data_IF_218786717261
#
_entry.id   IF_218786717261
#
_cell.length_a   1.000
_cell.length_b   1.000
_cell.length_c   1.000
_cell.angle_alpha   90.00
_cell.angle_beta   90.00
_cell.angle_gamma   90.00
#
_symmetry.space_group_name_H-M   'P 1'
#
loop_
_entity.id
_entity.type
_entity.pdbx_description
1 polymer ?
#
# COMPACT_ATOMS: atom_id res chain seq x y z
N UNK A 1 13.67 -31.90 20.74
CA UNK A 1 14.52 -32.55 19.77
C UNK A 1 13.48 -32.69 18.44
N UNK A 2 13.08 -32.11 17.70
CA UNK A 2 12.64 -32.21 16.57
C UNK A 2 13.16 -32.84 15.33
N UNK A 3 12.59 -33.77 15.22
CA UNK A 3 13.15 -35.21 14.67
C UNK A 3 12.93 -34.88 13.00
N UNK A 4 13.26 -33.86 12.25
CA UNK A 4 12.67 -33.53 10.91
C UNK A 4 14.13 -33.11 10.50
N UNK A 5 15.29 -33.04 11.18
CA UNK A 5 16.85 -32.83 10.75
C UNK A 5 17.13 -34.05 10.26
N UNK A 6 16.40 -35.16 9.87
CA UNK A 6 17.22 -36.19 8.86
C UNK A 6 17.26 -35.63 7.17
N UNK A 7 17.57 -34.34 7.24
CA UNK A 7 18.53 -34.11 6.09
C UNK A 7 19.62 -34.25 5.47
N UNK A 8 19.47 -34.73 4.18
CA UNK A 8 21.06 -34.87 3.63
C UNK A 8 22.22 -34.64 4.22
N UNK A 9 23.07 -34.93 5.08
CA UNK A 9 23.91 -34.59 5.79
C UNK A 9 24.91 -34.89 4.73
N UNK A 10 25.55 -33.24 4.25
CA UNK A 10 26.60 -33.62 3.17
C UNK A 10 27.90 -34.42 3.97
N UNK A 11 28.52 -35.19 3.02
CA UNK A 11 29.60 -36.08 3.11
C UNK A 11 30.89 -35.51 2.32
N UNK A 12 31.63 -35.00 2.94
CA UNK A 12 32.86 -34.61 1.81
C UNK A 12 33.21 -36.08 1.25
N UNK A 13 33.87 -36.96 1.95
CA UNK A 13 34.44 -37.91 1.31
C UNK A 13 33.42 -39.17 0.11
N UNK A 14 32.19 -38.94 0.65
CA UNK A 14 31.06 -39.57 -0.70
C UNK A 14 31.10 -38.47 -1.59
N UNK A 15 31.34 -37.16 -1.24
CA UNK A 15 31.43 -36.25 -2.72
C UNK A 15 32.33 -36.63 -3.51
N UNK A 16 33.45 -36.50 -2.83
CA UNK A 16 34.77 -37.02 -3.43
C UNK A 16 34.75 -37.78 -4.33
N UNK A 17 34.30 -38.91 -3.80
CA UNK A 17 34.13 -40.86 -4.57
C UNK A 17 32.90 -40.40 -5.47
N UNK A 18 31.84 -39.55 -5.85
CA UNK A 18 31.25 -39.44 -6.28
C UNK A 18 31.59 -38.50 -7.75
N UNK A 19 32.41 -36.94 -7.24
CA UNK A 19 32.55 -35.99 -8.47
C UNK A 19 33.96 -35.96 -8.17
N UNK A 20 35.03 -36.49 -7.11
CA UNK A 20 36.23 -36.09 -7.73
C UNK A 20 37.04 -36.33 -8.79
N UNK A 21 36.83 -37.17 -9.87
CA UNK A 21 37.42 -37.52 -11.01
C UNK A 21 36.94 -35.94 -12.03
N UNK A 22 35.41 -35.86 -11.75
CA UNK A 22 34.62 -34.96 -12.83
C UNK A 22 35.39 -33.39 -12.30
N UNK A 23 35.47 -33.24 -10.96
CA UNK A 23 35.91 -31.92 -10.85
C UNK A 23 37.38 -31.66 -11.03
N UNK A 24 38.08 -33.04 -11.45
CA UNK A 24 40.12 -32.93 -11.71
C UNK A 24 39.77 -32.72 -13.09
N UNK A 25 38.74 -32.83 -14.24
CA UNK A 25 38.07 -33.08 -15.37
C UNK A 25 37.85 -31.47 -15.58
N UNK A 26 37.00 -30.93 -14.46
CA UNK A 26 36.55 -29.37 -14.77
C UNK A 26 37.54 -28.20 -14.27
N UNK A 27 38.19 -29.17 -13.36
CA UNK A 27 39.52 -28.19 -13.04
C UNK A 27 40.66 -27.74 -14.02
N UNK A 28 41.01 -28.69 -15.04
CA UNK A 28 42.08 -28.30 -16.03
C UNK A 28 40.98 -28.19 -17.47
N UNK A 29 39.90 -28.17 -17.50
CA UNK A 29 39.02 -27.38 -18.64
C UNK A 29 38.71 -25.97 -17.90
N UNK A 30 38.81 -25.44 -17.32
CA UNK A 30 38.57 -23.79 -16.52
C UNK A 30 40.23 -23.20 -16.60
N UNK A 31 40.98 -24.09 -16.61
CA UNK A 31 42.28 -23.28 -16.65
C UNK A 31 43.18 -23.53 -15.11
N UNK A 32 42.44 -24.17 -14.18
CA UNK A 32 42.65 -24.04 -13.15
C UNK A 32 43.97 -25.56 -12.77
N UNK A 33 44.63 -25.33 -11.50
CA UNK A 33 46.06 -26.22 -11.00
C UNK A 33 45.53 -26.68 -9.65
N UNK A 34 44.47 -26.96 -9.21
CA UNK A 34 44.23 -26.70 -7.67
C UNK A 34 43.83 -27.95 -7.07
N UNK A 35 44.01 -28.14 -6.27
CA UNK A 35 43.62 -29.96 -5.78
C UNK A 35 41.67 -30.27 -5.56
N UNK A 36 41.03 -31.33 -5.88
CA UNK A 36 40.03 -31.29 -5.79
C UNK A 36 39.43 -30.90 -4.37
N UNK A 37 40.49 -31.54 -3.26
CA UNK A 37 40.36 -31.06 -2.21
C UNK A 37 40.19 -29.36 -1.92
N UNK A 38 41.15 -29.01 -2.68
CA UNK A 38 41.26 -27.16 -2.20
C UNK A 38 40.01 -26.55 -3.04
N UNK A 39 39.46 -27.15 -4.37
CA UNK A 39 38.29 -26.76 -4.97
C UNK A 39 36.85 -26.56 -3.99
N UNK A 40 37.25 -28.44 -3.65
CA UNK A 40 36.18 -28.13 -2.59
C UNK A 40 35.55 -27.49 -1.21
N UNK A 41 37.00 -27.22 -0.62
CA UNK A 41 36.80 -26.16 0.07
C UNK A 41 36.22 -24.78 -0.08
N UNK A 42 36.70 -24.27 -1.30
CA UNK A 42 35.76 -23.35 -1.68
C UNK A 42 34.28 -23.45 -2.22
N UNK A 43 34.45 -24.29 -2.30
CA UNK A 43 32.95 -24.60 -2.78
C UNK A 43 31.85 -24.70 -1.76
N UNK A 44 32.37 -25.46 -0.13
CA UNK A 44 31.70 -25.35 0.55
C UNK A 44 31.93 -24.16 1.62
N UNK A 45 32.84 -23.51 0.73
CA UNK A 45 33.13 -21.72 2.05
C UNK A 45 31.68 -21.03 1.08
N UNK A 46 31.33 -21.30 -0.03
CA UNK A 46 30.31 -20.43 -0.37
C UNK A 46 29.05 -21.21 -0.44
N UNK A 47 28.90 -22.28 0.39
CA UNK A 47 27.23 -23.02 0.57
C UNK A 47 26.80 -22.00 1.67
N UNK A 48 25.71 -21.31 1.76
CA UNK A 48 25.37 -20.46 2.98
C UNK A 48 24.45 -21.10 3.71
N UNK A 49 24.27 -22.71 3.59
CA UNK A 49 23.29 -23.45 4.41
C UNK A 49 24.10 -23.98 5.24
N UNK A 50 23.89 -24.36 6.66
CA UNK A 50 24.34 -24.74 7.79
C UNK A 50 25.23 -26.36 7.67
N UNK A 51 24.38 -27.29 7.03
CA UNK A 51 24.30 -28.75 6.59
C UNK A 51 24.97 -28.67 5.72
N UNK A 52 25.47 -27.29 4.46
CA UNK A 52 26.01 -27.75 3.22
C UNK A 52 25.31 -28.67 2.46
N UNK A 53 23.80 -28.45 2.23
CA UNK A 53 23.21 -28.76 1.53
C UNK A 53 23.35 -28.47 0.14
N UNK A 54 23.90 -27.32 -0.14
CA UNK A 54 23.78 -26.95 -1.80
C UNK A 54 25.47 -27.10 -2.59
N UNK A 55 26.29 -28.12 -1.81
CA UNK A 55 27.83 -28.26 -2.41
C UNK A 55 27.25 -29.21 -3.54
N UNK A 56 26.92 -30.08 -3.65
CA UNK A 56 26.54 -31.23 -4.71
C UNK A 56 25.98 -30.54 -5.92
N UNK A 57 25.24 -29.74 -5.57
CA UNK A 57 24.74 -29.09 -6.16
C UNK A 57 25.41 -28.04 -6.93
N UNK A 58 26.27 -27.10 -6.33
CA UNK A 58 27.72 -26.28 -6.88
C UNK A 58 28.28 -27.16 -7.79
N UNK A 59 28.90 -28.18 -6.97
CA UNK A 59 29.79 -28.90 -7.87
C UNK A 59 29.02 -29.43 -9.18
N UNK A 60 28.22 -29.82 -9.22
CA UNK A 60 27.55 -30.17 -10.48
C UNK A 60 27.15 -29.00 -11.36
N UNK A 61 26.87 -27.53 -10.93
CA UNK A 61 27.42 -26.28 -12.17
C UNK A 61 29.18 -26.27 -12.24
N UNK A 62 30.12 -26.59 -11.38
CA UNK A 62 31.24 -26.15 -11.66
C UNK A 62 31.81 -27.53 -13.16
N UNK A 63 31.25 -29.22 -12.94
CA UNK A 63 31.17 -29.61 -13.79
C UNK A 63 30.75 -29.79 -15.21
N UNK A 64 29.50 -28.99 -14.81
CA UNK A 64 29.10 -28.45 -16.27
C UNK A 64 29.73 -27.31 -17.25
N UNK A 65 30.67 -26.68 -16.41
CA UNK A 65 31.44 -25.77 -16.93
C UNK A 65 30.28 -24.79 -16.96
N UNK A 66 29.46 -24.52 -16.25
CA UNK A 66 28.21 -23.27 -16.37
C UNK A 66 28.55 -22.16 -15.29
N UNK A 67 29.87 -22.80 -14.26
CA UNK A 67 30.07 -22.20 -13.25
C UNK A 67 31.52 -21.88 -13.05
N UNK A 68 32.28 -21.02 -13.20
CA UNK A 68 33.93 -20.88 -13.28
C UNK A 68 34.45 -20.91 -11.89
N UNK A 69 35.10 -21.26 -11.70
CA UNK A 69 35.84 -21.16 -10.25
C UNK A 69 36.38 -19.76 -9.33
N UNK A 70 36.43 -18.64 -10.86
CA UNK A 70 37.03 -17.54 -10.45
C UNK A 70 35.79 -17.06 -9.85
N UNK A 71 34.14 -17.60 -10.66
CA UNK A 71 33.05 -17.04 -10.14
C UNK A 71 32.55 -17.80 -9.04
N UNK A 72 33.06 -18.14 -8.14
CA UNK A 72 32.38 -18.98 -7.29
C UNK A 72 31.61 -17.55 -6.24
N UNK A 73 32.36 -16.90 -5.95
CA UNK A 73 31.87 -15.61 -4.58
C UNK A 73 30.72 -15.07 -5.35
N UNK A 74 30.42 -15.33 -6.24
CA UNK A 74 29.08 -15.02 -6.86
C UNK A 74 27.77 -15.93 -6.87
N UNK A 75 27.61 -16.82 -6.47
CA UNK A 75 26.91 -17.90 -5.65
C UNK A 75 26.39 -18.12 -4.31
N UNK A 76 26.89 -17.46 -3.64
CA UNK A 76 26.40 -17.38 -1.78
C UNK A 76 25.14 -16.99 -1.80
N UNK A 77 24.85 -15.12 -2.67
CA UNK A 77 24.01 -14.56 -2.85
C UNK A 77 22.75 -15.02 -3.43
N UNK A 78 22.63 -15.60 -4.69
CA UNK A 78 21.07 -16.16 -5.04
C UNK A 78 21.32 -17.31 -4.51
N UNK A 79 22.21 -18.14 -3.73
CA UNK A 79 21.73 -19.74 -2.85
C UNK A 79 21.03 -19.05 -1.15
N UNK A 80 21.27 -17.75 -1.28
CA UNK A 80 20.20 -17.22 0.29
C UNK A 80 19.18 -16.68 0.17
N UNK A 81 19.18 -16.09 -1.41
CA UNK A 81 17.42 -15.94 -1.91
C UNK A 81 16.84 -16.87 -2.20
N UNK A 82 17.25 -18.26 -2.83
CA UNK A 82 16.38 -18.93 -3.22
C UNK A 82 16.33 -19.84 -1.94
N UNK A 83 16.93 -19.70 -1.08
CA UNK A 83 16.73 -20.67 0.10
C UNK A 83 15.60 -20.23 0.46
N UNK A 84 15.69 -19.01 1.14
CA UNK A 84 14.18 -17.64 1.85
C UNK A 84 13.28 -18.01 1.26
N UNK A 85 12.85 -17.70 -0.61
CA UNK A 85 12.02 -17.57 -0.78
C UNK A 85 11.50 -19.00 -1.81
N UNK A 86 12.44 -19.82 -2.03
CA UNK A 86 12.37 -21.26 -2.90
C UNK A 86 10.61 -21.88 -2.68
N UNK A 87 9.75 -21.71 -1.52
CA UNK A 87 8.55 -22.01 -1.54
C UNK A 87 7.51 -21.31 -2.06
N UNK A 88 7.93 -19.94 -2.49
CA UNK A 88 7.15 -18.79 -3.36
C UNK A 88 7.26 -18.84 -4.69
N UNK A 89 7.84 -19.66 -5.35
CA UNK A 89 8.72 -20.16 -6.91
C UNK A 89 7.68 -21.00 -7.23
N UNK A 90 7.36 -20.74 -8.64
CA UNK A 90 6.42 -22.17 -9.62
C UNK A 90 7.19 -23.62 -8.93
N UNK A 91 6.19 -24.44 -8.82
CA UNK A 91 6.53 -25.85 -8.38
C UNK A 91 7.67 -26.76 -9.01
N UNK A 92 7.77 -26.22 -10.39
CA UNK A 92 8.83 -26.35 -11.17
C UNK A 92 10.33 -25.82 -11.06
N UNK A 93 10.13 -24.47 -10.38
CA UNK A 93 11.40 -24.09 -10.50
C UNK A 93 11.82 -24.24 -8.29
N UNK A 94 11.12 -24.89 -7.58
CA UNK A 94 11.21 -24.97 -6.55
C UNK A 94 12.72 -26.44 -5.94
N UNK A 95 12.80 -27.08 -6.70
CA UNK A 95 13.59 -27.94 -6.79
C UNK A 95 15.11 -27.54 -7.54
N UNK A 96 16.32 -26.86 -6.89
CA UNK A 96 17.50 -26.39 -7.08
C UNK A 96 18.41 -27.79 -7.64
N UNK A 97 17.94 -28.53 -7.75
CA UNK A 97 18.63 -29.52 -9.07
C UNK A 97 18.20 -29.60 -10.13
N UNK A 98 17.05 -28.86 -10.29
CA UNK A 98 16.60 -28.79 -11.71
C UNK A 98 17.06 -27.33 -12.78
N UNK A 99 17.54 -26.32 -11.56
CA UNK A 99 18.35 -25.01 -11.59
C UNK A 99 19.49 -24.81 -12.07
N UNK A 100 20.45 -24.13 -13.34
CA UNK A 100 21.31 -23.83 -13.62
C UNK A 100 21.77 -22.68 -12.42
N UNK A 101 22.69 -22.47 -12.38
CA UNK A 101 23.52 -20.98 -11.52
C UNK A 101 22.94 -19.80 -12.09
N UNK A 102 22.64 -20.28 -13.82
CA UNK A 102 22.36 -18.52 -14.19
C UNK A 102 20.58 -18.54 -13.90
N UNK A 103 20.24 -19.88 -14.06
CA UNK A 103 18.61 -19.53 -13.41
C UNK A 103 18.04 -18.64 -12.07
N UNK A 104 19.23 -18.97 -10.82
CA UNK A 104 19.55 -18.40 -9.64
C UNK A 104 19.27 -16.99 -9.79
N UNK A 105 20.39 -16.66 -10.55
CA UNK A 105 20.57 -15.51 -10.90
C UNK A 105 19.14 -14.41 -11.39
N UNK A 106 18.33 -15.04 -12.05
CA UNK A 106 17.28 -14.78 -12.88
C UNK A 106 16.11 -14.52 -11.63
N UNK A 107 16.27 -15.68 -10.50
CA UNK A 107 15.67 -15.42 -9.50
C UNK A 107 15.93 -14.17 -8.24
N UNK A 108 17.07 -14.40 -8.29
CA UNK A 108 17.19 -13.42 -7.18
C UNK A 108 17.41 -12.07 -7.60
N UNK A 109 17.02 -11.40 -8.83
CA UNK A 109 17.01 -10.20 -9.64
C UNK A 109 15.61 -10.38 -9.64
N UNK A 110 14.54 -11.58 -9.87
CA UNK A 110 13.34 -10.99 -10.42
C UNK A 110 12.60 -10.75 -8.67
N UNK A 111 13.43 -10.81 -7.51
CA UNK A 111 13.26 -10.72 -6.32
C UNK A 111 13.47 -9.70 -5.56
N UNK A 112 14.58 -9.10 -5.85
CA UNK A 112 15.33 -8.30 -5.64
C UNK A 112 15.29 -6.88 -6.19
N UNK A 113 14.98 -6.73 -7.13
CA UNK A 113 14.79 -6.16 -8.58
C UNK A 113 13.50 -6.61 -8.89
N UNK A 114 12.51 -6.70 -8.62
CA UNK A 114 11.51 -7.10 -9.12
C UNK A 114 10.86 -5.87 -10.80
N UNK A 115 10.53 -6.21 -11.44
CA UNK A 115 9.94 -5.01 -12.83
C UNK A 115 8.30 -4.39 -12.29
N UNK A 116 9.11 -3.44 -12.22
CA UNK A 116 7.23 -2.57 -12.01
C UNK A 116 7.10 -2.07 -12.86
N UNK A 117 5.56 -1.92 -13.30
CA UNK A 117 5.11 -1.50 -14.53
C UNK A 117 5.76 -1.55 -15.63
N UNK A 118 6.29 -2.57 -15.90
CA UNK A 118 6.70 -3.48 -17.31
C UNK A 118 5.18 -3.69 -18.21
N UNK A 119 5.29 -3.03 -19.52
CA UNK A 119 4.34 -2.92 -20.44
C UNK A 119 4.25 -4.88 -20.76
N UNK A 120 4.73 -5.41 -20.18
CA UNK A 120 4.52 -6.85 -20.59
C UNK A 120 3.18 -7.43 -19.40
N UNK A 121 1.77 -7.24 -20.60
CA UNK A 121 0.70 -7.37 -20.37
C UNK A 121 0.86 -9.08 -19.46
N UNK A 122 0.70 -8.91 -18.24
CA UNK A 122 -0.15 -9.85 -17.91
C UNK A 122 -1.07 -10.53 -18.44
N UNK A 123 -0.74 -11.85 -18.99
CA UNK A 123 -1.84 -12.73 -19.88
C UNK A 123 -3.12 -13.24 -18.42
N UNK A 124 -2.89 -13.22 -17.30
CA UNK A 124 -3.48 -13.37 -16.20
C UNK A 124 -4.35 -12.19 -15.96
N UNK A 125 -4.57 -11.03 -16.07
CA UNK A 125 -5.26 -10.37 -15.76
C UNK A 125 -5.97 -9.52 -17.01
N UNK A 126 -7.16 -8.95 -16.98
CA UNK A 126 -8.40 -8.50 -17.72
C UNK A 126 -8.22 -6.88 -18.22
N UNK A 127 -8.17 -5.97 -18.53
CA UNK A 127 -7.69 -4.92 -19.53
C UNK A 127 -8.67 -3.74 -17.89
N UNK A 128 -9.43 -4.20 -17.06
CA UNK A 128 -10.05 -4.02 -15.93
C UNK A 128 -8.95 -3.41 -14.68
N UNK A 129 -7.97 -4.08 -14.93
CA UNK A 129 -7.06 -3.82 -13.77
C UNK A 129 -5.67 -2.97 -14.18
N UNK A 130 -4.99 -2.11 -13.82
CA UNK A 130 -3.81 -2.02 -13.66
C UNK A 130 -2.59 -2.94 -13.11
N UNK A 131 -1.97 -3.63 -13.95
CA UNK A 131 -0.97 -4.70 -13.06
C UNK A 131 0.11 -3.45 -12.70
N UNK A 132 0.99 -3.44 -11.47
CA UNK A 132 2.04 -3.10 -11.22
C UNK A 132 2.74 -3.95 -11.27
N UNK A 133 2.44 -5.14 -10.55
CA UNK A 133 3.66 -6.81 -10.54
C UNK A 133 2.77 -7.89 -10.31
N UNK A 134 3.25 -8.32 -11.22
CA UNK A 134 3.01 -9.88 -11.38
C UNK A 134 3.96 -10.71 -10.97
N UNK A 135 4.82 -11.79 -10.00
CA UNK A 135 5.82 -12.26 -10.00
C UNK A 135 5.54 -13.37 -8.48
N UNK A 136 6.85 -13.79 -8.92
CA UNK A 136 7.48 -14.64 -7.31
C UNK A 136 6.36 -14.32 -6.23
N UNK A 137 6.50 -13.52 -5.47
CA UNK A 137 5.90 -12.58 -4.71
C UNK A 137 4.54 -12.60 -4.08
N UNK A 138 4.34 -12.68 -5.06
CA UNK A 138 2.68 -12.29 -5.40
C UNK A 138 2.44 -11.00 -6.77
N UNK A 139 1.46 -10.47 -6.46
CA UNK A 139 0.77 -9.76 -7.24
C UNK A 139 0.28 -8.22 -6.75
N UNK A 140 0.91 -7.02 -7.45
CA UNK A 140 0.37 -5.65 -6.87
C UNK A 140 -0.50 -5.26 -8.07
N UNK A 141 -2.13 -4.91 -8.09
CA UNK A 141 -2.71 -4.14 -8.81
C UNK A 141 -3.71 -2.94 -8.57
N UNK A 142 -3.93 -2.10 -9.38
CA UNK A 142 -5.11 -1.27 -9.16
C UNK A 142 -6.55 -1.59 -9.64
N UNK A 143 -8.16 -1.77 -9.14
CA UNK A 143 -8.91 -2.01 -9.95
C UNK A 143 -9.08 -0.78 -10.69
N UNK A 144 -9.46 -0.86 -11.78
CA UNK A 144 -9.76 0.50 -12.58
C UNK A 144 -11.49 0.58 -12.57
N UNK A 145 -12.41 -0.37 -12.63
CA UNK A 145 -14.01 -0.55 -12.14
C UNK A 145 -14.35 -1.24 -11.03
N UNK A 146 -15.26 -0.99 -11.03
CA UNK A 146 -16.53 -1.77 -9.54
C UNK A 146 -16.30 -3.38 -9.70
N UNK A 147 -16.67 -3.72 -11.33
CA UNK A 147 -16.58 -5.26 -11.13
C UNK A 147 -15.08 -5.84 -11.08
N UNK A 148 -13.89 -5.17 -11.47
CA UNK A 148 -12.78 -5.80 -10.88
C UNK A 148 -12.27 -5.68 -9.56
N UNK A 149 -12.69 -4.30 -8.87
CA UNK A 149 -12.55 -4.48 -7.58
C UNK A 149 -13.02 -5.50 -6.75
N UNK A 150 -14.73 -6.13 -6.95
CA UNK A 150 -15.77 -6.93 -6.73
C UNK A 150 -14.53 -8.00 -7.02
N UNK A 151 -14.27 -8.65 -8.23
CA UNK A 151 -13.15 -9.72 -8.64
C UNK A 151 -12.61 -9.91 -7.64
N UNK A 152 -11.48 -9.16 -7.70
CA UNK A 152 -10.31 -9.67 -6.89
C UNK A 152 -10.12 -9.21 -5.37
N UNK A 153 -11.18 -8.49 -4.96
CA UNK A 153 -11.25 -8.28 -3.80
C UNK A 153 -12.51 -9.86 -3.14
N UNK A 154 -12.94 -10.75 -3.96
CA UNK A 154 -13.11 -12.10 -3.48
C UNK A 154 -12.48 -13.05 -2.36
N UNK A 155 -12.88 -13.53 -1.43
CA UNK A 155 -12.28 -13.78 -0.02
C UNK A 155 -12.16 -12.79 1.54
N UNK A 156 -12.76 -11.65 0.71
CA UNK A 156 -12.21 -10.55 1.65
C UNK A 156 -13.76 -9.86 2.55
N UNK A 157 -13.58 -9.31 3.64
CA UNK A 157 -14.58 -8.00 4.00
C UNK A 157 -14.55 -7.28 3.53
N UNK A 158 -14.17 -6.81 2.70
CA UNK A 158 -13.31 -5.34 1.91
C UNK A 158 -15.02 -4.49 1.16
N UNK A 159 -15.44 -2.89 1.74
CA UNK A 159 -16.72 -2.59 1.39
C UNK A 159 -16.59 -2.08 0.25
N UNK A 160 -15.22 -2.37 -0.45
CA UNK A 160 -14.84 -2.20 -1.83
C UNK A 160 -15.11 -2.99 -2.80
N UNK A 161 -15.12 -4.63 -2.26
CA UNK A 161 -15.35 -5.72 -2.94
C UNK A 161 -17.10 -6.47 -3.02
N UNK A 162 -18.06 -5.49 -1.86
CA UNK A 162 -19.18 -5.97 -2.12
C UNK A 162 -20.14 -6.20 -3.07
N UNK A 163 -21.21 -6.77 -3.13
CA UNK A 163 -22.39 -6.75 -4.82
C UNK A 163 -23.10 -5.71 -3.77
N UNK A 164 -23.38 -5.54 -2.93
CA UNK A 164 -24.37 -4.57 -2.58
C UNK A 164 -23.65 -3.68 -1.31
N UNK A 165 -24.14 -1.73 -1.38
CA UNK A 165 -23.18 -1.06 -0.69
C UNK A 165 -21.75 -0.98 -0.73
N UNK A 166 -21.39 -1.11 -1.93
CA UNK A 166 -20.32 -1.30 -2.57
C UNK A 166 -19.31 0.57 -2.35
N UNK A 167 -18.58 0.17 -1.85
CA UNK A 167 -17.48 1.63 -1.64
C UNK A 167 -16.97 2.16 -2.67
N UNK A 168 -16.63 1.11 -3.82
CA UNK A 168 -15.53 1.03 -4.74
C UNK A 168 -15.16 2.78 -5.08
N UNK A 169 -15.94 3.63 -5.91
CA UNK A 169 -16.29 4.33 -6.25
C UNK A 169 -15.88 6.01 -5.09
N UNK A 170 -16.74 5.70 -4.29
CA UNK A 170 -16.01 6.51 -3.38
C UNK A 170 -15.15 6.40 -2.70
N UNK A 171 -13.89 5.29 -3.03
CA UNK A 171 -12.90 5.42 -2.41
C UNK A 171 -11.74 5.82 -3.42
N UNK A 172 -12.11 5.39 -5.02
CA UNK A 172 -11.22 5.56 -5.95
C UNK A 172 -11.33 6.78 -6.76
N UNK A 173 -12.25 7.73 -6.16
CA UNK A 173 -12.77 9.29 -6.56
C UNK A 173 -11.58 9.91 -5.69
N UNK A 174 -11.03 9.39 -4.94
CA UNK A 174 -10.17 10.31 -3.96
C UNK A 174 -8.51 9.73 -4.44
N UNK A 175 -8.04 8.62 -5.06
CA UNK A 175 -7.29 7.99 -5.63
C UNK A 175 -7.02 6.55 -5.89
N UNK A 176 -6.07 6.46 -6.67
CA UNK A 176 -6.21 4.81 -6.72
C UNK A 176 -6.31 4.04 -5.98
N UNK A 177 -7.15 3.02 -5.72
CA UNK A 177 -6.75 2.10 -4.95
C UNK A 177 -5.73 0.44 -5.01
N UNK A 178 -5.31 0.23 -4.17
CA UNK A 178 -4.08 -0.58 -4.61
C UNK A 178 -4.66 -2.32 -3.88
N UNK A 179 -4.45 -3.20 -4.58
CA UNK A 179 -4.68 -4.92 -4.09
C UNK A 179 -3.62 -5.30 -3.79
N UNK A 180 -2.83 -5.79 -2.83
CA UNK A 180 -1.85 -6.61 -2.78
C UNK A 180 -1.99 -8.22 -2.57
N UNK A 181 -1.72 -8.96 -3.28
CA UNK A 181 -2.30 -10.37 -2.84
C UNK A 181 -0.64 -11.08 -2.63
N UNK A 182 -0.24 -11.54 -1.71
CA UNK A 182 0.61 -12.28 -1.41
C UNK A 182 1.24 -14.07 -1.73
N UNK A 183 2.07 -14.15 -2.27
CA UNK A 183 2.40 -15.78 -2.55
C UNK A 183 1.58 -16.52 -2.23
N UNK A 184 1.77 -16.56 -0.50
CA UNK A 184 0.90 -17.07 0.71
C UNK A 184 -0.55 -17.60 0.68
N UNK A 185 -1.29 -16.52 -0.04
CA UNK A 185 -2.92 -16.33 -0.13
C UNK A 185 -3.02 -15.02 0.42
N UNK A 186 -2.31 -14.24 1.18
CA UNK A 186 -2.89 -13.33 2.47
C UNK A 186 -3.35 -12.19 1.34
N UNK A 187 -3.51 -11.18 1.37
CA UNK A 187 -4.56 -10.07 0.58
C UNK A 187 -4.89 -8.68 1.77
N UNK A 188 -4.42 -7.77 0.85
CA UNK A 188 -4.38 -6.53 1.81
C UNK A 188 -4.62 -5.50 0.65
N UNK A 189 -5.44 -4.32 1.22
CA UNK A 189 -6.02 -3.35 0.34
C UNK A 189 -5.57 -1.97 0.91
N UNK A 190 -5.06 -1.03 0.03
CA UNK A 190 -4.08 0.13 -0.01
C UNK A 190 -5.27 1.81 -0.46
N UNK A 191 -5.94 2.38 0.54
CA UNK A 191 -6.19 3.56 -0.36
C UNK A 191 -4.89 4.35 -0.68
N UNK A 192 -4.96 5.60 -1.61
CA UNK A 192 -4.06 6.19 -2.25
C UNK A 192 -3.92 7.50 -1.39
N UNK A 193 -4.77 8.13 -0.77
CA UNK A 193 -4.51 8.97 0.55
C UNK A 193 -3.61 8.83 1.69
N UNK A 194 -2.90 7.99 2.05
CA UNK A 194 -2.74 7.86 3.26
C UNK A 194 -1.09 6.48 3.22
N UNK A 195 -0.60 7.70 4.28
CA UNK A 195 0.95 6.78 4.15
C UNK A 195 1.06 5.80 5.17
N UNK A 196 0.34 5.71 5.67
CA UNK A 196 0.05 5.18 7.54
C UNK A 196 -0.40 4.45 7.38
N UNK A 197 -0.61 3.05 8.42
CA UNK A 197 -1.44 2.11 8.79
C UNK A 197 -2.51 2.26 8.73
N UNK A 198 -3.48 2.91 9.32
CA UNK A 198 -4.78 3.30 9.14
C UNK A 198 -5.31 3.64 7.31
N UNK A 199 -4.30 3.81 6.41
CA UNK A 199 -4.55 3.49 5.10
C UNK A 199 -4.79 1.96 4.68
N UNK A 200 -4.44 1.37 5.80
CA UNK A 200 -4.33 -0.37 4.89
C UNK A 200 -5.09 -1.45 5.51
N UNK A 201 -5.81 -2.00 5.02
CA UNK A 201 -6.65 -3.49 5.31
C UNK A 201 -6.25 -4.57 4.88
N UNK A 202 -6.23 -5.60 6.04
CA UNK A 202 -6.17 -6.83 5.14
C UNK A 202 -7.62 -7.56 5.21
N UNK A 203 -7.24 -8.94 4.71
CA UNK A 203 -8.60 -9.47 4.20
C UNK A 203 -10.49 -9.25 5.10
N UNK A 204 -9.72 -9.31 6.43
CA UNK A 204 -10.93 -9.17 7.10
C UNK A 204 -11.28 -7.39 7.40
N UNK A 205 -11.07 -6.70 6.60
CA UNK A 205 -11.11 -5.22 6.99
C UNK A 205 -10.98 -4.63 8.19
N UNK A 206 -9.84 -5.52 9.03
CA UNK A 206 -8.85 -4.74 10.06
C UNK A 206 -7.82 -3.93 10.09
N UNK A 207 -7.52 -3.09 10.21
CA UNK A 207 -6.07 -2.15 10.05
C UNK A 207 -4.99 -3.14 10.42
N UNK A 208 -3.72 -2.74 9.27
CA UNK A 208 -2.86 -3.85 9.71
C UNK A 208 -2.24 -3.52 10.94
N UNK A 209 -1.06 -4.41 11.46
CA UNK A 209 -0.50 -3.23 12.39
C UNK A 209 1.08 -2.80 12.37
N UNK A 210 1.30 -1.86 13.04
CA UNK A 210 2.56 -1.19 12.72
C UNK A 210 3.47 -2.27 12.35
N UNK A 211 4.38 -3.17 13.06
CA UNK A 211 5.40 -3.82 12.89
C UNK A 211 5.08 -4.78 11.07
N UNK A 212 3.88 -4.70 10.85
CA UNK A 212 3.89 -5.91 9.54
C UNK A 212 3.60 -4.16 8.62
N UNK A 213 3.34 -3.38 8.30
CA UNK A 213 3.67 -2.02 7.59
C UNK A 213 5.01 -1.53 7.60
N UNK A 214 6.17 -2.09 8.95
CA UNK A 214 6.99 -1.77 8.76
C UNK A 214 7.91 -2.67 7.81
N UNK A 215 7.69 -4.09 7.85
CA UNK A 215 8.31 -5.17 6.74
C UNK A 215 8.04 -4.93 5.51
N UNK A 216 6.26 -3.85 5.33
CA UNK A 216 6.00 -3.70 3.98
C UNK A 216 6.68 -2.65 3.76
N UNK A 217 7.29 -1.84 4.00
CA UNK A 217 8.08 -0.44 3.61
C UNK A 217 9.17 -1.15 2.86
N UNK A 218 10.01 -2.03 3.47
CA UNK A 218 10.96 -2.67 2.75
C UNK A 218 11.21 -4.35 2.28
N UNK A 219 9.75 -4.48 1.69
CA UNK A 219 9.11 -5.39 1.06
C UNK A 219 9.61 -4.85 -0.38
N UNK A 220 10.43 -5.81 -1.44
CA UNK A 220 11.26 -5.86 -2.70
C UNK A 220 9.62 -4.64 -3.63
N UNK A 221 8.65 -5.09 -3.43
CA UNK A 221 7.24 -4.51 -4.44
C UNK A 221 6.99 -3.61 -3.76
N UNK A 222 6.37 -3.66 -2.33
CA UNK A 222 5.14 -2.98 -1.79
C UNK A 222 6.02 -1.27 -1.11
N UNK A 223 7.18 -1.08 -1.03
CA UNK A 223 8.12 -0.42 -0.59
C UNK A 223 8.07 1.03 -1.76
N UNK A 224 7.73 0.27 -2.97
CA UNK A 224 8.08 1.45 -4.60
C UNK A 224 6.29 2.16 -4.38
N UNK A 225 5.27 1.31 -3.24
CA UNK A 225 3.92 1.86 -3.05
C UNK A 225 4.02 3.01 -2.07
N UNK A 226 4.44 2.73 -0.80
CA UNK A 226 4.66 2.59 0.58
C UNK A 226 5.98 3.57 1.24
N UNK A 227 6.47 4.03 -0.10
CA UNK A 227 8.13 5.18 -0.03
C UNK A 227 8.11 6.07 -0.68
N UNK A 228 8.10 6.66 -0.16
CA UNK A 228 8.38 8.74 -1.31
C UNK A 228 9.54 8.23 -2.46
N UNK A 229 10.63 7.49 -2.35
CA UNK A 229 11.21 7.17 -3.10
C UNK A 229 10.55 5.91 -4.18
N UNK A 230 9.67 5.86 -3.79
CA UNK A 230 9.13 4.55 -4.76
C UNK A 230 8.75 5.06 -5.93
N UNK A 231 8.44 4.28 -7.64
CA UNK A 231 8.14 4.69 -8.61
C UNK A 231 6.71 4.87 -8.10
N UNK A 232 6.08 4.02 -7.84
CA UNK A 232 4.35 3.75 -8.13
C UNK A 232 3.30 4.91 -6.64
N UNK A 233 4.18 5.28 -5.72
CA UNK A 233 4.35 6.51 -4.58
C UNK A 233 4.23 7.76 -5.44
N UNK A 234 5.15 7.67 -6.49
CA UNK A 234 5.13 9.13 -7.04
C UNK A 234 3.97 9.46 -7.87
N UNK A 235 3.96 8.44 -9.03
CA UNK A 235 2.67 8.83 -9.43
C UNK A 235 1.57 8.57 -8.70
N UNK A 236 1.21 7.91 -8.05
CA UNK A 236 -0.33 8.22 -7.29
C UNK A 236 -0.23 9.60 -6.88
N UNK A 237 1.12 10.44 -5.87
CA UNK A 237 0.85 11.34 -5.21
C UNK A 237 0.62 12.51 -6.66
N UNK A 238 1.40 12.62 -7.59
CA UNK A 238 0.77 13.38 -8.86
C UNK A 238 -0.16 13.12 -9.56
N UNK A 239 -1.21 12.14 -9.89
CA UNK A 239 -2.33 12.27 -9.92
C UNK A 239 -3.48 12.41 -8.93
N UNK A 240 -3.17 12.53 -7.67
CA UNK A 240 -3.64 13.11 -6.36
C UNK A 240 -4.04 14.27 -6.25
N UNK A 241 -2.57 15.13 -6.84
CA UNK A 241 -2.74 16.62 -6.78
C UNK A 241 -3.64 16.92 -7.91
N UNK A 242 -3.94 16.43 -8.85
CA UNK A 242 -5.13 16.77 -10.08
C UNK A 242 -6.40 16.47 -9.90
N UNK A 243 -6.74 15.75 -8.69
CA UNK A 243 -7.81 15.69 -8.57
C UNK A 243 -8.71 16.91 -7.97
N UNK A 244 -10.16 17.18 -8.56
CA UNK A 244 -10.68 18.26 -8.01
C UNK A 244 -11.57 18.10 -6.94
N UNK A 245 -10.67 18.35 -5.93
CA UNK A 245 -11.43 17.94 -4.64
C UNK A 245 -12.76 18.52 -4.20
N UNK A 246 -12.86 19.91 -5.33
CA UNK A 246 -14.16 20.48 -4.75
C UNK A 246 -15.49 19.61 -5.05
N UNK A 247 -15.56 18.53 -6.86
CA UNK A 247 -15.88 17.78 -7.13
C UNK A 247 -16.62 16.44 -6.20
N UNK A 248 -15.05 15.95 -5.72
CA UNK A 248 -15.17 15.30 -5.42
C UNK A 248 -16.33 15.34 -3.85
N UNK A 249 -15.75 16.41 -3.01
CA UNK A 249 -16.63 16.74 -1.66
C UNK A 249 -17.90 16.80 -2.34
N UNK A 250 -18.72 17.48 -3.10
CA UNK A 250 -20.15 17.51 -3.65
C UNK A 250 -20.69 16.27 -3.90
N UNK A 251 -20.19 15.71 -4.63
CA UNK A 251 -20.61 14.05 -4.43
C UNK A 251 -20.79 13.17 -3.04
N UNK A 252 -19.64 13.81 -2.35
CA UNK A 252 -19.68 12.45 -1.16
C UNK A 252 -21.08 13.53 0.10
N UNK A 253 -20.98 14.83 -0.44
CA UNK A 253 -21.90 15.60 0.14
C UNK A 253 -23.51 15.08 -0.11
N UNK A 254 -23.85 15.09 -1.74
CA UNK A 254 -25.14 14.31 -1.80
C UNK A 254 -25.22 12.80 -1.50
N UNK A 255 -24.23 12.33 -1.23
CA UNK A 255 -24.23 10.97 -0.93
C UNK A 255 -24.49 10.65 0.37
N UNK A 256 -23.60 11.31 1.62
CA UNK A 256 -23.90 11.92 2.95
C UNK A 256 -25.38 12.06 3.06
N UNK A 257 -26.38 12.92 2.74
CA UNK A 257 -27.24 13.96 2.55
C UNK A 257 -28.82 12.50 2.02
N UNK A 258 -28.26 11.70 1.23
CA UNK A 258 -29.05 10.56 0.82
C UNK A 258 -29.00 9.44 1.66
N UNK A 259 -28.17 9.54 2.60
CA UNK A 259 -28.08 8.18 3.47
C UNK A 259 -28.93 8.76 4.78
N UNK A 260 -29.79 7.65 5.29
CA UNK A 260 -31.57 7.96 5.75
C UNK A 260 -31.24 8.39 7.19
N UNK A 261 -29.61 7.64 7.86
CA UNK A 261 -29.15 7.45 8.94
C UNK A 261 -28.82 9.01 9.29
N UNK A 262 -28.00 9.59 8.57
CA UNK A 262 -27.61 11.21 8.89
C UNK A 262 -28.51 12.19 8.40
N UNK A 263 -29.47 11.47 7.55
CA UNK A 263 -30.85 13.15 7.05
C UNK A 263 -31.39 12.81 8.11
N UNK A 264 -31.84 11.65 9.22
CA UNK A 264 -32.40 11.30 10.47
C UNK A 264 -31.84 12.37 11.38
N UNK A 265 -30.83 11.82 11.62
CA UNK A 265 -29.71 12.63 12.95
C UNK A 265 -29.45 14.07 12.83
N UNK A 266 -29.60 14.53 11.45
CA UNK A 266 -29.42 15.69 10.94
C UNK A 266 -31.06 16.24 11.20
N UNK A 267 -32.07 15.80 10.85
CA UNK A 267 -32.91 16.12 10.82
C UNK A 267 -33.73 16.19 12.51
N UNK A 268 -33.31 14.88 12.85
CA UNK A 268 -33.26 15.02 14.63
C UNK A 268 -32.65 15.89 15.16
N UNK A 269 -31.98 16.46 15.19
CA UNK A 269 -30.36 17.67 15.78
C UNK A 269 -31.48 19.07 15.17
N UNK A 270 -31.78 18.90 14.31
CA UNK A 270 -32.59 20.07 13.62
C UNK A 270 -34.01 20.78 14.19
N UNK A 271 -34.65 19.66 14.38
CA UNK A 271 -36.25 19.97 15.19
C UNK A 271 -35.79 19.80 16.50
N UNK A 272 -34.33 19.47 17.25
CA UNK A 272 -34.81 19.59 18.95
C UNK A 272 -33.87 20.88 19.33
N UNK A 273 -33.05 21.82 18.68
CA UNK A 273 -32.37 22.30 19.23
C UNK A 273 -32.41 23.70 19.14
N UNK A 274 -33.08 24.86 20.19
CA UNK A 274 -33.22 26.15 20.84
C UNK A 274 -31.52 26.57 20.15
N UNK A 275 -30.62 26.16 19.87
CA UNK A 275 -29.91 26.98 19.74
C UNK A 275 -29.82 27.68 18.29
N UNK A 276 -30.77 26.87 17.17
CA UNK A 276 -30.44 27.74 15.84
C UNK A 276 -31.19 29.02 15.83
N UNK A 277 -32.40 29.16 16.67
CA UNK A 277 -33.49 30.10 17.18
C UNK A 277 -32.28 31.35 17.73
N UNK A 278 -31.61 31.32 18.97
CA UNK A 278 -30.53 31.98 19.63
C UNK A 278 -29.63 32.40 18.47
N UNK A 279 -28.74 31.55 17.55
CA UNK A 279 -28.09 32.20 16.38
C UNK A 279 -28.79 33.40 15.54
N UNK A 280 -29.90 32.94 15.13
CA UNK A 280 -30.50 33.47 14.23
C UNK A 280 -31.03 34.60 15.38
N UNK A 281 -31.74 34.72 16.21
CA UNK A 281 -31.83 36.22 17.16
C UNK A 281 -30.79 36.85 17.30
N UNK A 282 -29.58 36.54 17.53
CA UNK A 282 -28.06 37.09 18.06
C UNK A 282 -27.69 37.62 16.39
N UNK A 283 -27.92 37.24 15.28
CA UNK A 283 -27.23 37.85 13.77
C UNK A 283 -28.61 39.27 13.84
N UNK A 284 -29.79 38.66 13.74
CA UNK A 284 -30.75 39.64 13.70
C UNK A 284 -30.56 40.81 14.51
N UNK A 285 -30.57 40.89 15.62
CA UNK A 285 -30.11 41.38 16.43
C UNK A 285 -29.13 42.73 16.98
N UNK A 286 -27.87 42.10 16.25
CA UNK A 286 -26.62 43.20 15.22
C UNK A 286 -27.07 44.47 14.41
N UNK A 287 -28.23 43.35 13.53
CA UNK A 287 -28.62 43.94 12.22
C UNK A 287 -29.21 45.49 12.57
N UNK A 288 -30.29 45.35 13.83
CA UNK A 288 -31.35 46.02 13.99
C UNK A 288 -32.74 45.70 13.10
N UNK A 289 -32.60 44.63 12.59
CA UNK A 289 -33.77 43.88 11.53
C UNK A 289 -34.85 43.54 12.57
N UNK A 290 -36.32 43.63 12.61
CA UNK A 290 -37.27 43.43 13.24
C UNK A 290 -37.90 42.15 12.43
N UNK A 291 -37.58 40.95 13.40
CA UNK A 291 -38.20 39.65 12.91
C UNK A 291 -39.45 39.64 13.02
N UNK A 292 -40.43 40.61 12.69
CA UNK A 292 -42.10 40.16 12.68
C UNK A 292 -42.12 40.53 10.87
N UNK A 293 -42.61 39.17 10.71
CA UNK A 293 -43.57 39.19 9.27
C UNK A 293 -42.35 39.26 7.71
N UNK A 294 -41.72 38.25 7.89
CA UNK A 294 -41.64 37.93 6.45
C UNK A 294 -40.15 37.42 6.59
N UNK A 295 -39.91 35.68 7.11
CA UNK A 295 -38.40 35.20 6.56
C UNK A 295 -39.21 33.93 5.39
N UNK A 296 -39.10 34.79 3.96
CA UNK A 296 -39.52 33.81 3.23
C UNK A 296 -38.50 32.17 3.01
N UNK A 297 -39.22 30.95 2.48
CA UNK A 297 -38.42 29.89 2.30
C UNK A 297 -36.81 29.94 1.94
N UNK A 298 -36.87 30.93 0.85
CA UNK A 298 -35.81 31.51 -0.46
C UNK A 298 -34.73 31.73 0.69
N UNK A 299 -34.83 32.48 1.46
CA UNK A 299 -33.66 32.67 2.58
C UNK A 299 -33.26 31.34 3.62
N UNK A 300 -33.65 30.85 3.84
CA UNK A 300 -34.12 29.47 4.86
C UNK A 300 -32.91 28.59 3.51
N UNK A 301 -33.40 28.30 2.53
CA UNK A 301 -32.65 27.73 1.43
C UNK A 301 -31.48 28.19 1.02
N UNK A 302 -31.37 29.87 0.88
CA UNK A 302 -29.98 30.35 1.09
C UNK A 302 -29.02 29.82 2.23
N UNK A 303 -29.34 29.94 3.30
CA UNK A 303 -28.59 29.61 4.82
C UNK A 303 -28.30 28.15 4.58
N UNK A 304 -28.85 27.37 4.25
CA UNK A 304 -29.06 25.56 4.13
C UNK A 304 -27.92 25.77 2.94
N UNK A 305 -28.15 26.25 1.82
CA UNK A 305 -27.17 26.12 0.51
C UNK A 305 -25.78 26.28 1.01
N UNK A 306 -25.35 27.67 1.80
CA UNK A 306 -24.22 27.97 2.06
C UNK A 306 -23.27 27.46 3.23
N UNK A 307 -24.25 26.12 4.54
CA UNK A 307 -23.68 25.78 5.26
C UNK A 307 -22.94 24.26 4.81
N UNK A 308 -23.26 22.91 3.82
CA UNK A 308 -22.83 22.08 3.84
C UNK A 308 -21.33 22.16 2.82
N UNK A 309 -20.73 23.01 1.84
CA UNK A 309 -19.62 23.36 1.17
C UNK A 309 -18.66 23.95 2.44
N UNK A 310 -19.21 24.98 3.29
CA UNK A 310 -18.62 25.14 4.17
C UNK A 310 -17.94 24.68 5.27
N UNK A 311 -19.19 23.75 5.65
CA UNK A 311 -18.73 22.86 6.87
C UNK A 311 -17.91 21.15 5.94
N UNK A 312 -18.28 21.18 4.88
CA UNK A 312 -17.23 20.14 4.05
C UNK A 312 -15.99 20.48 4.68
N UNK A 313 -15.56 21.99 3.69
CA UNK A 313 -14.10 22.27 3.69
C UNK A 313 -13.72 21.89 5.26
N UNK A 314 -14.57 22.61 6.29
CA UNK A 314 -14.14 22.70 7.80
C UNK A 314 -13.76 21.33 8.52
N UNK A 315 -14.66 20.29 7.88
CA UNK A 315 -14.67 18.78 8.50
C UNK A 315 -13.04 18.41 7.79
N UNK A 316 -12.75 18.89 6.51
CA UNK A 316 -11.59 18.22 5.99
C UNK A 316 -10.42 18.64 6.91
N UNK A 317 -10.46 19.98 6.89
CA UNK A 317 -9.01 20.34 7.40
C UNK A 317 -8.79 20.04 9.43
N UNK A 318 -10.07 20.28 9.67
CA UNK A 318 -10.27 20.15 11.12
C UNK A 318 -9.77 18.25 11.36
N UNK A 319 -10.33 17.41 10.43
CA UNK A 319 -9.66 16.15 10.93
C UNK A 319 -7.92 16.07 10.41
N UNK A 320 -7.71 16.73 9.51
CA UNK A 320 -6.33 16.78 9.09
C UNK A 320 -5.02 17.24 10.53
N UNK A 321 -5.91 18.18 11.11
CA UNK A 321 -5.01 19.05 12.31
C UNK A 321 -5.81 18.20 13.77
N UNK A 322 -6.43 17.71 13.65
CA UNK A 322 -6.69 16.63 15.14
C UNK A 322 -6.21 15.31 15.19
N UNK A 323 -5.90 14.58 14.19
CA UNK A 323 -5.80 13.26 14.27
C UNK A 323 -4.02 13.29 14.53
N UNK A 324 -3.23 14.68 14.48
CA UNK A 324 -1.45 14.68 14.56
C UNK A 324 -1.11 15.52 15.94
N UNK A 325 -1.82 15.91 16.36
CA UNK A 325 -1.72 17.04 17.70
C UNK A 325 -2.36 16.84 18.57
N UNK A 326 -1.55 16.75 19.71
CA UNK A 326 -2.61 16.07 21.23
C UNK A 326 -2.46 17.29 22.03
N UNK A 327 -1.35 18.41 21.73
CA UNK A 327 -1.59 19.70 22.23
C UNK A 327 -3.07 20.80 22.13
N UNK A 328 -3.45 21.32 23.26
CA UNK A 328 -4.66 22.09 22.37
C UNK A 328 -3.88 23.93 22.12
N UNK A 329 -2.80 24.50 22.52
CA UNK A 329 -2.50 25.72 22.63
C UNK A 329 -1.68 25.13 20.91
N UNK A 330 -1.04 24.61 20.60
CA UNK A 330 -0.18 23.96 19.60
C UNK A 330 -1.17 24.18 18.34
N UNK A 331 -2.14 23.54 18.68
CA UNK A 331 -3.49 23.29 17.46
C UNK A 331 -3.59 24.80 17.27
N UNK A 332 -4.28 25.53 17.79
CA UNK A 332 -4.82 26.73 18.20
C UNK A 332 -3.72 27.90 17.23
N UNK A 333 -2.03 27.37 17.59
CA UNK A 333 -1.00 28.09 16.87
C UNK A 333 -0.97 27.63 15.31
N UNK A 334 -1.15 26.64 14.98
CA UNK A 334 -1.00 25.93 13.78
C UNK A 334 -2.77 26.18 13.27
N UNK A 335 -3.81 26.50 13.87
CA UNK A 335 -5.29 26.74 13.25
C UNK A 335 -5.21 28.44 12.74
N UNK A 336 -4.15 29.03 13.16
CA UNK A 336 -4.11 30.83 13.07
C UNK A 336 -4.22 31.54 11.61
N UNK A 337 -2.86 30.58 11.00
CA UNK A 337 -2.74 30.92 9.61
C UNK A 337 -3.80 30.42 8.86
N UNK A 338 -4.00 29.12 8.94
CA UNK A 338 -5.57 28.83 8.09
C UNK A 338 -6.38 29.47 8.06
N UNK A 339 -6.84 30.25 9.48
CA UNK A 339 -8.26 31.40 9.95
C UNK A 339 -7.79 32.41 9.39
N UNK A 340 -7.02 32.57 9.30
CA UNK A 340 -6.48 34.28 8.79
C UNK A 340 -6.81 34.32 6.91
N UNK A 341 -6.28 33.03 6.41
CA UNK A 341 -6.36 32.44 5.12
C UNK A 341 -7.76 33.00 4.69
N UNK A 342 -8.49 31.91 5.46
CA UNK A 342 -10.41 32.00 4.94
C UNK A 342 -10.76 33.03 5.92
N UNK A 343 -9.96 34.10 6.63
CA UNK A 343 -11.01 35.35 6.69
C UNK A 343 -10.65 36.48 5.81
N UNK A 344 -9.47 36.02 5.34
CA UNK A 344 -9.00 37.21 4.01
C UNK A 344 -9.40 36.55 2.66
N UNK A 345 -10.18 35.18 2.21
CA UNK A 345 -10.56 34.62 1.19
C UNK A 345 -12.31 34.77 1.45
N UNK A 346 -12.71 35.15 2.18
CA UNK A 346 -14.33 35.07 2.44
C UNK A 346 -14.36 36.36 2.95
N UNK A 347 -14.49 37.43 1.30
CA UNK A 347 -14.87 38.69 1.23
C UNK A 347 -15.93 38.60 0.89
N UNK A 348 -17.04 39.96 1.13
CA UNK A 348 -18.47 39.96 1.29
C UNK A 348 -19.45 38.72 0.63
N UNK A 349 -19.22 38.13 0.14
CA UNK A 349 -20.02 36.82 -0.71
C UNK A 349 -20.76 36.21 0.69
N UNK A 350 -19.57 35.83 1.75
CA UNK A 350 -20.36 34.46 2.90
C UNK A 350 -19.99 34.56 4.07
N UNK A 351 -19.94 36.56 4.46
CA UNK A 351 -20.57 36.96 5.79
C UNK A 351 -20.64 35.96 6.72
N UNK A 352 -22.01 35.46 7.03
CA UNK A 352 -22.37 34.56 8.07
C UNK A 352 -21.38 33.59 7.99
N UNK A 353 -21.05 32.65 7.53
CA UNK A 353 -20.09 32.04 7.82
C UNK A 353 -18.43 32.44 8.48
N UNK A 354 -18.03 33.73 8.00
CA UNK A 354 -17.10 34.13 8.75
C UNK A 354 -17.50 34.47 10.35
N UNK A 355 -18.77 34.96 10.83
CA UNK A 355 -19.53 34.76 11.74
C UNK A 355 -19.54 33.77 12.47
N UNK A 356 -19.73 32.87 11.84
CA UNK A 356 -19.42 31.60 12.39
C UNK A 356 -18.70 30.82 13.00
N UNK A 357 -17.81 31.07 12.50
CA UNK A 357 -16.35 30.47 12.67
C UNK A 357 -15.80 31.57 13.81
N UNK A 358 -15.88 32.78 13.80
CA UNK A 358 -15.17 33.34 15.18
C UNK A 358 -16.32 32.93 16.52
N UNK A 359 -17.13 32.88 15.69
CA UNK A 359 -18.05 32.42 17.26
C UNK A 359 -17.59 31.00 18.25
N UNK A 360 -17.08 30.15 16.88
CA UNK A 360 -16.94 28.72 17.37
C UNK A 360 -15.41 28.58 17.85
N UNK A 361 -14.60 29.40 17.42
CA UNK A 361 -12.73 29.67 17.89
C UNK A 361 -12.94 30.40 19.02
N UNK A 362 -13.64 31.12 19.93
CA UNK A 362 -14.08 32.05 20.77
C UNK A 362 -12.94 33.19 20.67
N UNK A 363 -12.87 33.53 19.55
CA UNK A 363 -12.48 34.99 19.07
C UNK A 363 -13.21 36.44 19.12
#
# INVERSE_FOLDING_TARGET
MKLLQLLLEYNRDKTIATYGKKIEMANLKDNQRQSVATILSKIEDVDPSINKQYVQWICKQYISGALKLEDLYKVTEPLIVFQQYKQRLPQEKRDINKLTIFDLYDVEQQIKAPQINSDTISNNFDEAVKVWYDGPLGYLITPLTKEAAQKYSKGTKWCTGAMEHNRFDYYNRRGPLFIWRDKNGEKFQFHGIGTDDESMMDAKDEYISSKLFEKFKIHPVLKELLTNTGYIFKIQHQAIQQIDWKSVHLEEIKESLSDGEFNKAFNHTFNHKIGFSNFIEYIFKQEQISINDTIKPSIIHEIIDMCPEACGVLYSELINISTHIDNENERKSLLQPFINRVNNELTNEHIYLKQLLLALFDM
#
